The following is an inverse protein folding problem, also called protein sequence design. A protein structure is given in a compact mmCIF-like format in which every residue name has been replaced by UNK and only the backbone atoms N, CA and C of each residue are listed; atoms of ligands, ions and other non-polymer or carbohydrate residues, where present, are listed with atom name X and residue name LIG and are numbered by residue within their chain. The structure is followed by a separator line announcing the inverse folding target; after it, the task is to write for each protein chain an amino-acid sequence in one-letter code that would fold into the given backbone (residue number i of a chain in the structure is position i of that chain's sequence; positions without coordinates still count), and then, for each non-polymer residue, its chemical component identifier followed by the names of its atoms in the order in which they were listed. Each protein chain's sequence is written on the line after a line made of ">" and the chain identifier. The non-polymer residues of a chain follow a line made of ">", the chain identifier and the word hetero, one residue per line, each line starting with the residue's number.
data_IF_513357014349
#
_entry.id   IF_513357014349
#
_cell.length_a   1.000
_cell.length_b   1.000
_cell.length_c   1.000
_cell.angle_alpha   90.00
_cell.angle_beta   90.00
_cell.angle_gamma   90.00
#
_symmetry.space_group_name_H-M   'P 1'
#
loop_
_entity.id
_entity.type
_entity.pdbx_description
1 polymer ?
#
# COMPACT_ATOMS: atom_id res chain seq x y z
N UNK A 1 11.09 -14.79 -28.92
CA UNK A 1 12.37 -15.12 -28.02
C UNK A 1 12.38 -13.50 -27.49
N UNK A 2 11.86 -13.47 -26.25
CA UNK A 2 11.57 -12.53 -25.25
C UNK A 2 12.89 -11.80 -25.06
N UNK A 3 14.24 -11.76 -25.50
CA UNK A 3 15.54 -11.09 -25.40
C UNK A 3 15.97 -10.72 -26.98
N UNK A 4 14.96 -11.20 -28.16
CA UNK A 4 15.45 -10.44 -29.40
C UNK A 4 15.67 -8.84 -29.22
N UNK A 5 15.01 -8.13 -28.56
CA UNK A 5 14.85 -6.64 -28.59
C UNK A 5 16.13 -5.96 -27.89
N UNK A 6 16.65 -6.53 -26.79
CA UNK A 6 17.98 -6.49 -26.20
C UNK A 6 19.31 -6.21 -27.31
N UNK A 7 19.52 -5.05 -27.36
CA UNK A 7 20.73 -4.97 -28.37
C UNK A 7 22.12 -4.29 -27.44
N UNK A 8 23.13 -5.16 -27.48
CA UNK A 8 24.43 -5.01 -26.52
C UNK A 8 24.86 -3.39 -27.48
N UNK A 9 25.01 -2.47 -26.60
CA UNK A 9 25.69 -1.13 -27.32
C UNK A 9 26.87 -1.02 -27.81
N UNK A 10 26.82 -1.37 -29.32
CA UNK A 10 28.28 -1.14 -29.61
C UNK A 10 29.03 0.11 -29.69
N UNK A 11 29.62 0.60 -28.86
CA UNK A 11 30.16 2.14 -28.37
C UNK A 11 30.55 2.73 -29.72
N UNK A 12 29.35 3.19 -30.57
CA UNK A 12 30.24 4.31 -31.28
C UNK A 12 30.17 5.65 -30.44
N UNK A 13 31.72 5.91 -30.20
CA UNK A 13 31.66 7.46 -29.47
C UNK A 13 31.26 8.97 -29.94
N UNK A 14 30.29 9.24 -29.58
CA UNK A 14 30.08 10.84 -29.60
C UNK A 14 30.08 11.42 -28.36
N UNK A 15 31.68 11.35 -27.84
CA UNK A 15 31.60 11.95 -26.52
C UNK A 15 33.13 12.71 -26.83
N UNK A 16 33.05 13.91 -26.95
CA UNK A 16 34.88 14.91 -27.54
C UNK A 16 34.82 15.71 -26.37
N UNK A 17 35.66 15.18 -25.13
CA UNK A 17 35.67 16.26 -24.10
C UNK A 17 37.28 17.03 -24.74
N UNK A 18 36.39 18.52 -25.28
CA UNK A 18 37.09 19.49 -25.77
C UNK A 18 36.84 21.12 -26.17
N UNK A 19 36.16 21.37 -24.61
CA UNK A 19 36.43 23.01 -24.32
C UNK A 19 36.15 22.95 -22.51
N UNK A 20 36.33 24.03 -21.67
CA UNK A 20 36.52 23.97 -20.28
C UNK A 20 35.61 25.28 -20.34
N UNK A 21 33.90 25.56 -20.18
CA UNK A 21 33.23 26.75 -19.91
C UNK A 21 32.81 26.71 -18.51
N UNK A 22 33.84 27.50 -17.93
CA UNK A 22 34.13 28.29 -16.77
C UNK A 22 32.29 28.97 -16.93
N UNK A 23 31.66 28.66 -15.59
CA UNK A 23 30.19 29.51 -14.87
C UNK A 23 30.95 29.31 -13.59
N UNK A 24 31.88 30.84 -13.22
CA UNK A 24 31.63 31.35 -11.51
C UNK A 24 30.12 31.69 -11.15
N UNK A 25 29.31 31.29 -10.56
CA UNK A 25 28.56 32.13 -9.86
C UNK A 25 29.27 31.65 -8.02
N UNK A 26 29.70 32.93 -7.84
CA UNK A 26 29.29 33.01 -6.07
C UNK A 26 28.07 33.40 -5.71
N UNK A 27 27.57 32.71 -4.76
CA UNK A 27 26.62 33.38 -3.74
C UNK A 27 27.27 32.55 -2.60
N UNK A 28 26.86 33.94 -1.52
CA UNK A 28 27.40 33.78 -0.24
C UNK A 28 26.63 32.82 0.68
N UNK A 29 27.00 32.34 1.07
CA UNK A 29 26.81 31.18 2.47
C UNK A 29 25.88 32.02 3.51
N UNK A 30 25.48 31.65 4.30
CA UNK A 30 24.51 32.20 5.33
C UNK A 30 24.69 31.01 6.34
N UNK A 31 25.71 30.99 7.12
CA UNK A 31 25.67 29.73 8.19
C UNK A 31 25.02 30.42 9.18
N UNK A 32 24.02 29.95 9.70
CA UNK A 32 23.26 30.30 10.65
C UNK A 32 22.28 29.30 11.17
N UNK A 33 23.64 28.43 11.79
CA UNK A 33 23.24 27.63 13.18
C UNK A 33 24.18 27.58 14.00
N UNK A 34 23.70 28.15 15.26
CA UNK A 34 23.38 28.33 16.84
C UNK A 34 22.91 27.46 17.28
N UNK A 35 23.67 26.49 17.68
CA UNK A 35 23.09 25.68 19.29
C UNK A 35 21.94 25.53 19.34
N UNK A 36 21.39 24.42 19.41
CA UNK A 36 20.08 23.71 19.73
C UNK A 36 20.40 23.68 21.46
N UNK A 37 19.85 24.61 22.38
CA UNK A 37 20.02 24.09 23.56
C UNK A 37 18.34 23.17 24.15
N UNK A 38 18.63 22.48 25.04
CA UNK A 38 17.31 21.58 25.50
C UNK A 38 16.70 22.29 26.45
N UNK A 39 14.97 22.38 26.35
CA UNK A 39 14.15 22.74 26.78
C UNK A 39 13.75 22.15 28.16
N UNK A 40 14.30 22.76 29.57
CA UNK A 40 13.87 22.25 30.48
C UNK A 40 12.56 21.81 30.76
N UNK A 41 11.95 20.23 30.90
CA UNK A 41 11.07 20.16 31.55
C UNK A 41 10.26 20.62 32.60
N UNK A 42 9.24 21.73 32.18
CA UNK A 42 8.06 21.84 33.22
C UNK A 42 7.08 21.29 33.17
N UNK A 43 6.79 20.41 34.38
CA UNK A 43 5.49 19.56 34.18
C UNK A 43 4.55 21.09 34.85
N UNK A 44 3.14 20.45 33.46
CA UNK A 44 2.26 21.55 33.82
C UNK A 44 1.20 20.78 34.89
N UNK A 45 1.19 21.82 35.50
CA UNK A 45 0.03 21.42 36.85
C UNK A 45 -1.26 22.01 36.21
N UNK A 46 -2.08 21.29 35.53
CA UNK A 46 -3.53 21.26 34.92
C UNK A 46 -4.39 21.60 36.44
N UNK A 47 -5.01 23.05 36.42
CA UNK A 47 -6.16 22.69 37.95
C UNK A 47 -7.47 21.95 37.50
N UNK A 48 -7.82 20.84 38.26
CA UNK A 48 -9.19 20.38 38.16
C UNK A 48 -9.27 19.07 37.80
N UNK A 49 -7.77 18.20 37.54
CA UNK A 49 -7.53 16.96 37.35
C UNK A 49 -7.42 15.75 39.19
N UNK A 50 -6.82 16.63 39.85
CA UNK A 50 -6.88 16.07 41.12
C UNK A 50 -7.76 16.04 42.01
N UNK A 51 -8.82 16.68 41.84
CA UNK A 51 -10.06 17.01 42.49
C UNK A 51 -10.70 15.05 43.01
N UNK A 52 -10.21 14.65 44.16
CA UNK A 52 -10.62 13.06 44.73
C UNK A 52 -12.36 13.39 44.29
N UNK A 53 -13.06 12.47 43.44
CA UNK A 53 -14.20 12.14 43.74
C UNK A 53 -14.81 11.37 44.62
N UNK A 54 -15.63 11.77 45.09
CA UNK A 54 -15.71 11.10 46.70
C UNK A 54 -16.59 9.69 46.33
N UNK A 55 -15.49 8.67 46.62
CA UNK A 55 -16.45 7.32 46.88
C UNK A 55 -17.25 7.13 47.77
N UNK A 56 -18.32 6.36 47.34
CA UNK A 56 -19.57 6.05 48.61
C UNK A 56 -18.50 4.78 49.22
N UNK A 57 -18.42 4.04 50.10
CA UNK A 57 -18.07 2.97 51.08
C UNK A 57 -19.61 1.87 50.99
N UNK A 58 -19.40 1.01 50.39
CA UNK A 58 -19.96 0.09 51.01
C UNK A 58 -19.39 -0.71 52.23
N UNK A 59 -20.23 -0.48 53.35
CA UNK A 59 -19.06 -1.91 54.40
C UNK A 59 -19.40 -3.02 54.06
N UNK A 60 -18.32 -3.60 53.74
CA UNK A 60 -18.59 -5.14 53.86
C UNK A 60 -17.59 -5.77 55.00
N UNK A 61 -18.71 -6.65 55.99
CA UNK A 61 -17.82 -7.65 56.82
C UNK A 61 -17.52 -8.98 56.66
N UNK A 62 -16.49 -8.81 56.10
CA UNK A 62 -16.03 -10.31 56.27
C UNK A 62 -14.63 -10.54 55.86
N UNK A 63 -13.79 -11.08 56.90
CA UNK A 63 -12.23 -11.17 56.54
C UNK A 63 -11.91 -12.23 55.27
N UNK A 64 -11.82 -11.36 54.29
CA UNK A 64 -11.02 -12.12 53.19
C UNK A 64 -9.73 -11.50 52.97
N UNK A 65 -8.95 -12.56 53.20
CA UNK A 65 -7.12 -11.99 52.81
C UNK A 65 -7.52 -11.36 51.96
N UNK A 66 -6.48 -10.46 52.16
CA UNK A 66 -6.38 -9.28 51.02
C UNK A 66 -5.69 -10.12 49.54
N UNK A 67 -5.88 -9.70 48.39
CA UNK A 67 -5.07 -10.15 47.34
C UNK A 67 -3.86 -10.10 47.36
N UNK A 68 -2.96 -11.02 47.63
CA UNK A 68 -1.59 -10.33 47.17
C UNK A 68 -1.11 -9.81 45.65
N UNK A 69 -1.11 -8.40 46.09
CA UNK A 69 -0.55 -7.85 44.65
C UNK A 69 0.46 -8.19 44.38
N UNK A 70 0.54 -8.48 42.78
CA UNK A 70 2.21 -8.28 42.31
C UNK A 70 2.38 -8.00 41.95
N UNK A 71 3.73 -6.89 42.02
CA UNK A 71 3.65 -5.81 41.20
C UNK A 71 4.42 -6.14 39.53
N UNK A 72 4.36 -5.16 38.86
CA UNK A 72 4.45 -5.90 37.34
C UNK A 72 6.40 -6.08 37.17
N UNK A 73 6.84 -5.84 38.28
CA UNK A 73 8.47 -6.58 38.19
C UNK A 73 8.59 -7.69 38.08
N UNK A 74 7.62 -8.01 38.84
CA UNK A 74 7.58 -9.50 39.16
C UNK A 74 7.24 -10.83 38.56
N UNK A 75 6.19 -9.94 37.54
CA UNK A 75 5.56 -10.45 36.07
C UNK A 75 6.66 -10.41 35.34
N UNK A 76 7.26 -9.25 34.99
CA UNK A 76 8.38 -9.44 34.12
C UNK A 76 9.29 -10.28 34.40
N UNK A 77 10.17 -10.41 35.85
CA UNK A 77 10.97 -11.32 35.59
C UNK A 77 10.35 -13.04 35.56
N UNK A 78 9.26 -13.32 36.03
CA UNK A 78 8.80 -14.41 35.20
C UNK A 78 9.17 -14.71 34.08
N UNK A 79 8.13 -13.69 33.27
CA UNK A 79 8.01 -13.59 31.61
C UNK A 79 9.58 -13.45 30.97
N UNK A 80 10.60 -13.27 31.48
CA UNK A 80 11.74 -12.92 31.08
C UNK A 80 12.61 -14.38 30.80
N UNK A 81 12.51 -15.41 31.59
CA UNK A 81 12.87 -16.57 31.33
C UNK A 81 12.44 -17.53 30.11
N UNK A 82 11.39 -17.27 29.74
CA UNK A 82 10.96 -18.19 29.07
C UNK A 82 10.23 -17.93 27.40
N UNK A 83 11.04 -16.77 27.07
CA UNK A 83 11.31 -16.64 25.45
C UNK A 83 12.55 -16.59 24.99
N UNK A 84 13.47 -17.47 24.78
CA UNK A 84 14.30 -17.84 24.08
C UNK A 84 13.95 -17.34 22.99
N UNK A 85 14.46 -16.57 21.99
CA UNK A 85 14.00 -16.28 20.28
C UNK A 85 15.08 -17.24 19.68
N UNK A 86 13.92 -18.34 19.58
CA UNK A 86 15.13 -19.32 18.62
C UNK A 86 15.23 -18.41 17.78
N UNK A 87 16.82 -17.98 17.44
CA UNK A 87 17.60 -17.49 16.35
C UNK A 87 17.79 -18.51 15.13
N UNK A 88 16.55 -18.15 14.34
CA UNK A 88 16.63 -18.31 12.96
C UNK A 88 17.46 -17.12 12.56
N UNK A 89 18.61 -17.40 11.65
CA UNK A 89 19.35 -16.19 11.13
C UNK A 89 18.08 -15.72 10.32
N UNK A 90 18.17 -14.29 10.26
CA UNK A 90 17.32 -13.78 9.01
C UNK A 90 18.08 -14.19 7.92
N UNK A 91 16.70 -14.82 7.35
CA UNK A 91 16.47 -15.14 5.71
C UNK A 91 17.55 -13.49 5.17
N UNK A 92 18.10 -14.17 4.11
CA UNK A 92 18.82 -12.94 3.13
C UNK A 92 17.26 -12.22 2.13
N UNK A 93 17.34 -11.06 2.14
CA UNK A 93 16.26 -10.98 1.04
C UNK A 93 16.90 -11.28 -0.11
N UNK A 94 17.53 -11.48 -0.81
CA UNK A 94 17.83 -12.33 -2.20
C UNK A 94 17.38 -13.93 -1.90
N UNK A 95 17.17 -14.65 -0.89
CA UNK A 95 17.10 -15.66 -0.85
C UNK A 95 15.73 -15.98 -0.78
N UNK A 96 14.46 -14.85 -1.24
CA UNK A 96 13.24 -14.74 -1.33
C UNK A 96 12.80 -15.39 -2.82
N UNK A 97 11.47 -15.96 -3.43
CA UNK A 97 11.52 -15.93 -5.00
C UNK A 97 11.40 -14.97 -5.00
N UNK A 98 11.19 -13.49 -5.22
CA UNK A 98 11.34 -12.52 -5.82
C UNK A 98 12.44 -11.15 -5.31
N UNK A 99 13.20 -11.90 -4.50
CA UNK A 99 14.50 -11.44 -4.30
C UNK A 99 14.31 -10.48 -3.48
N UNK A 100 15.49 -9.65 -3.27
CA UNK A 100 15.70 -8.45 -2.58
C UNK A 100 15.20 -7.31 -3.48
N UNK A 101 14.10 -5.94 -3.28
CA UNK A 101 14.03 -4.83 -4.35
C UNK A 101 15.82 -4.01 -4.28
N UNK A 102 16.05 -3.70 -5.24
CA UNK A 102 17.43 -3.00 -5.25
C UNK A 102 17.18 -1.52 -5.99
N UNK A 103 16.17 -1.46 -6.72
CA UNK A 103 16.10 0.23 -7.42
C UNK A 103 14.58 0.35 -7.63
N UNK A 104 14.27 1.18 -7.98
CA UNK A 104 12.62 1.99 -8.84
C UNK A 104 13.05 1.98 -10.50
N UNK A 105 12.33 2.05 -11.44
CA UNK A 105 12.67 2.28 -12.67
C UNK A 105 11.61 3.38 -13.17
N UNK A 106 12.02 4.60 -13.21
CA UNK A 106 10.50 5.45 -14.26
C UNK A 106 9.55 5.22 -12.97
N UNK A 107 9.38 5.21 -11.57
CA UNK A 107 8.44 5.03 -10.92
C UNK A 107 7.32 3.93 -11.22
N UNK A 108 7.52 2.77 -12.11
CA UNK A 108 6.29 2.00 -12.65
C UNK A 108 7.33 0.88 -12.29
N UNK A 109 8.43 0.50 -12.59
CA UNK A 109 8.77 -0.98 -12.55
C UNK A 109 9.91 -1.04 -10.86
N UNK A 110 9.61 -1.89 -10.39
CA UNK A 110 11.06 -2.38 -9.52
C UNK A 110 11.81 -3.29 -9.87
N UNK A 111 12.96 -3.19 -9.92
CA UNK A 111 14.63 -4.22 -10.14
C UNK A 111 14.81 -4.93 -8.44
N UNK A 112 14.65 -6.45 -8.35
CA UNK A 112 14.69 -6.80 -7.28
C UNK A 112 16.08 -8.34 -7.96
N UNK A 113 16.83 -8.20 -6.86
CA UNK A 113 17.80 -9.30 -6.92
C UNK A 113 17.33 -10.34 -6.60
N UNK A 114 17.75 -11.84 -6.78
CA UNK A 114 17.64 -13.01 -6.17
C UNK A 114 19.04 -13.50 -6.79
N UNK A 115 19.29 -15.03 -5.43
CA UNK A 115 20.62 -15.70 -5.95
C UNK A 115 20.79 -15.80 -6.88
N UNK A 116 20.03 -16.10 -8.52
CA UNK A 116 19.98 -16.79 -9.38
C UNK A 116 20.00 -15.74 -10.70
N UNK A 117 19.44 -14.62 -10.61
CA UNK A 117 19.68 -13.65 -11.43
C UNK A 117 18.67 -11.95 -10.82
N UNK A 118 18.25 -11.62 -11.71
CA UNK A 118 16.99 -10.48 -11.42
C UNK A 118 15.55 -10.79 -12.04
N UNK A 119 15.15 -9.74 -10.88
CA UNK A 119 13.49 -9.92 -11.35
C UNK A 119 13.29 -8.77 -12.15
N UNK A 120 12.50 -8.15 -12.82
CA UNK A 120 11.45 -7.29 -13.09
C UNK A 120 9.91 -6.95 -12.65
N UNK A 121 9.16 -6.00 -11.92
CA UNK A 121 7.97 -6.51 -11.47
C UNK A 121 7.50 -4.98 -11.95
N UNK A 122 6.54 -5.18 -12.88
CA UNK A 122 5.53 -4.39 -13.23
C UNK A 122 4.94 -3.72 -11.78
N UNK A 123 4.74 -2.52 -11.43
CA UNK A 123 4.67 -2.31 -9.86
C UNK A 123 2.88 -2.12 -9.97
N UNK A 124 2.50 -1.75 -11.23
CA UNK A 124 0.67 -0.95 -11.48
C UNK A 124 0.42 -2.47 -11.53
N UNK A 125 0.38 -3.66 -12.66
CA UNK A 125 -0.06 -4.98 -12.60
C UNK A 125 -0.01 -5.18 -11.38
N UNK A 126 1.22 -5.19 -10.52
CA UNK A 126 1.22 -6.02 -9.40
C UNK A 126 0.10 -5.56 -8.52
N UNK A 127 -0.12 -4.30 -8.31
CA UNK A 127 -0.90 -3.65 -7.48
C UNK A 127 -2.46 -3.88 -7.63
N UNK A 128 -2.60 -4.15 -9.18
CA UNK A 128 -3.85 -4.19 -9.66
C UNK A 128 -3.86 -5.87 -9.16
N UNK A 129 -3.48 -6.97 -9.11
CA UNK A 129 -3.66 -8.44 -9.13
C UNK A 129 -3.47 -8.55 -7.55
N UNK A 130 -2.66 -7.88 -6.53
CA UNK A 130 -2.97 -8.29 -5.01
C UNK A 130 -4.56 -7.60 -4.49
N UNK A 131 -5.22 -6.27 -5.03
CA UNK A 131 -5.98 -6.08 -4.86
C UNK A 131 -7.10 -7.10 -5.38
N UNK A 132 -7.42 -7.41 -6.33
CA UNK A 132 -8.14 -7.89 -6.84
C UNK A 132 -8.41 -9.37 -5.64
N UNK A 133 -6.88 -9.92 -5.58
CA UNK A 133 -7.10 -11.31 -5.15
C UNK A 133 -7.41 -11.22 -3.67
N UNK A 134 -7.18 -10.17 -3.21
CA UNK A 134 -7.69 -9.73 -1.53
C UNK A 134 -9.51 -9.87 -1.47
N UNK A 135 -10.03 -8.77 -2.18
CA UNK A 135 -11.40 -8.40 -2.65
C UNK A 135 -11.89 -9.90 -2.68
N UNK A 136 -11.74 -10.65 -3.74
CA UNK A 136 -11.78 -11.84 -3.92
C UNK A 136 -12.29 -12.78 -2.96
N UNK A 137 -10.81 -12.92 -2.29
CA UNK A 137 -11.05 -13.53 -0.82
C UNK A 137 -12.10 -13.33 0.00
N UNK A 138 -12.16 -12.04 0.52
CA UNK A 138 -13.17 -11.65 1.60
C UNK A 138 -14.38 -11.83 1.00
N UNK A 139 -14.61 -11.26 -0.17
CA UNK A 139 -16.15 -11.41 -0.82
C UNK A 139 -16.49 -12.77 -0.66
N UNK A 140 -15.41 -13.87 -0.84
CA UNK A 140 -15.71 -15.28 -0.20
C UNK A 140 -16.30 -15.51 1.12
N UNK A 141 -15.76 -14.97 1.79
CA UNK A 141 -15.35 -14.64 3.25
C UNK A 141 -16.62 -14.34 3.57
N UNK A 142 -17.45 -13.54 3.12
CA UNK A 142 -18.52 -12.89 3.16
C UNK A 142 -19.21 -11.69 2.72
N UNK A 143 -17.71 -10.46 3.30
CA UNK A 143 -17.66 -9.02 3.07
C UNK A 143 -16.45 -8.54 2.68
N UNK A 144 -16.27 -7.44 1.83
CA UNK A 144 -15.15 -6.62 1.98
C UNK A 144 -15.26 -6.06 2.80
N UNK A 145 -13.68 -5.53 3.61
CA UNK A 145 -13.83 -5.05 4.78
C UNK A 145 -13.59 -3.37 4.16
N UNK A 146 -14.80 -2.54 5.34
CA UNK A 146 -14.75 -1.26 4.58
C UNK A 146 -14.05 0.00 5.76
N UNK A 147 -13.75 0.71 4.63
CA UNK A 147 -13.41 2.18 6.26
C UNK A 147 -14.54 3.10 5.35
N UNK A 148 -15.11 3.86 7.06
CA UNK A 148 -15.46 4.92 6.94
C UNK A 148 -15.01 6.44 6.78
N UNK A 149 -15.60 7.40 5.98
CA UNK A 149 -15.09 8.89 5.61
C UNK A 149 -15.22 9.27 6.87
N UNK A 150 -14.12 10.12 7.43
CA UNK A 150 -14.33 11.13 8.12
C UNK A 150 -15.51 12.18 8.03
N UNK A 151 -15.67 12.53 6.57
CA UNK A 151 -16.45 13.36 6.04
C UNK A 151 -16.98 12.84 5.32
N UNK A 152 -18.28 12.62 4.20
CA UNK A 152 -18.86 11.61 4.12
C UNK A 152 -18.43 13.14 2.49
N UNK A 153 -18.48 12.06 1.34
CA UNK A 153 -18.17 12.77 -0.08
C UNK A 153 -19.05 12.78 -0.93
N UNK A 154 -19.72 14.12 -1.41
CA UNK A 154 -20.78 14.22 -2.24
C UNK A 154 -19.61 14.47 -3.91
N UNK A 155 -20.26 13.47 -4.74
CA UNK A 155 -20.14 13.29 -6.17
C UNK A 155 -20.59 13.59 -7.36
N UNK A 156 -20.37 14.87 -7.89
CA UNK A 156 -21.63 15.44 -8.91
C UNK A 156 -20.89 14.76 -10.17
N UNK A 157 -22.35 14.82 -11.05
CA UNK A 157 -21.87 13.71 -12.22
C UNK A 157 -23.33 13.67 -12.72
N UNK A 158 -23.62 13.01 -14.02
CA UNK A 158 -24.63 13.45 -14.92
C UNK A 158 -26.07 13.07 -14.11
N UNK A 159 -27.09 13.27 -14.20
CA UNK A 159 -27.75 12.93 -13.87
C UNK A 159 -28.66 11.24 -14.35
N UNK A 160 -28.17 11.09 -15.25
CA UNK A 160 -27.99 9.37 -15.72
C UNK A 160 -26.89 8.79 -15.46
N UNK A 161 -25.99 9.11 -14.61
CA UNK A 161 -24.79 8.74 -14.40
C UNK A 161 -25.20 8.49 -12.86
N UNK A 162 -25.04 9.18 -11.76
CA UNK A 162 -25.98 9.34 -10.94
C UNK A 162 -26.87 7.82 -10.51
N UNK A 163 -27.87 8.00 -11.17
CA UNK A 163 -29.25 7.08 -11.28
C UNK A 163 -28.57 5.82 -11.60
N UNK A 164 -27.43 5.39 -12.45
CA UNK A 164 -27.21 4.13 -12.53
C UNK A 164 -26.12 3.86 -11.26
N UNK A 165 -25.12 5.06 -11.06
CA UNK A 165 -24.33 4.46 -9.61
C UNK A 165 -25.43 4.11 -8.86
N UNK A 166 -26.07 4.95 -8.16
CA UNK A 166 -27.05 4.40 -7.42
C UNK A 166 -28.19 3.06 -6.93
N UNK A 167 -28.60 2.91 -8.04
CA UNK A 167 -28.97 1.81 -8.93
C UNK A 167 -28.30 0.25 -8.60
N UNK A 168 -26.92 0.64 -8.62
CA UNK A 168 -25.91 -0.48 -8.09
C UNK A 168 -25.52 -0.65 -6.21
N UNK A 169 -25.99 0.49 -6.02
CA UNK A 169 -25.24 0.33 -4.55
C UNK A 169 -25.50 -0.67 -3.86
N UNK A 170 -26.19 -1.72 -4.02
CA UNK A 170 -26.01 -2.92 -3.07
C UNK A 170 -25.26 -4.00 -3.78
N UNK A 171 -24.96 -3.64 -5.17
CA UNK A 171 -24.00 -4.50 -5.62
C UNK A 171 -22.32 -3.69 -5.39
N UNK A 172 -22.47 -2.39 -5.16
CA UNK A 172 -21.31 -2.05 -4.69
C UNK A 172 -20.99 -2.25 -2.93
N UNK A 173 -21.72 -2.12 -2.44
CA UNK A 173 -21.53 -2.22 -1.06
C UNK A 173 -21.03 -4.30 -0.50
N UNK A 174 -21.48 -5.09 -1.88
CA UNK A 174 -20.62 -5.84 -1.82
C UNK A 174 -18.88 -5.59 -1.43
N UNK A 175 -18.67 -4.94 -2.44
CA UNK A 175 -17.70 -5.17 -2.73
C UNK A 175 -16.58 -3.37 -1.70
N UNK A 176 -17.61 -2.95 -1.05
CA UNK A 176 -17.17 -2.06 0.41
C UNK A 176 -17.18 -0.72 -0.14
N UNK A 177 -17.95 -0.83 -0.74
CA UNK A 177 -18.16 0.76 -1.40
C UNK A 177 -19.75 1.27 -1.19
N UNK A 178 -19.98 2.35 -0.06
CA UNK A 178 -21.35 2.32 0.55
C UNK A 178 -21.64 4.28 -0.54
N UNK A 179 -22.79 3.99 -1.58
CA UNK A 179 -22.98 5.05 -2.17
C UNK A 179 -24.21 4.97 -2.14
N UNK A 180 -25.46 6.39 -2.01
CA UNK A 180 -26.52 6.54 -2.23
C UNK A 180 -26.48 7.87 -2.75
N UNK A 181 -27.87 8.00 -3.53
CA UNK A 181 -28.14 8.64 -4.33
C UNK A 181 -28.45 10.15 -3.26
N UNK A 182 -28.01 11.45 -3.79
CA UNK A 182 -27.88 12.46 -3.08
C UNK A 182 -28.19 13.54 -4.65
N UNK A 183 -29.52 13.72 -4.35
CA UNK A 183 -30.39 14.46 -5.45
C UNK A 183 -30.12 14.05 -6.64
N UNK A 184 -30.68 14.88 -7.81
CA UNK A 184 -30.65 14.33 -9.44
C UNK A 184 -29.29 13.87 -9.84
N UNK A 185 -28.70 14.64 -9.51
CA UNK A 185 -26.88 15.07 -10.16
C UNK A 185 -25.72 14.86 -9.55
N UNK A 186 -25.76 13.74 -8.40
CA UNK A 186 -24.71 13.34 -7.26
C UNK A 186 -25.41 11.75 -6.79
N UNK A 187 -23.94 11.22 -6.23
CA UNK A 187 -24.18 10.06 -4.69
C UNK A 187 -23.24 10.39 -3.95
N UNK A 188 -23.49 10.14 -2.70
CA UNK A 188 -22.94 10.63 -1.52
C UNK A 188 -22.31 9.12 -1.11
N UNK A 189 -20.81 9.37 -1.17
CA UNK A 189 -20.37 8.10 -0.69
C UNK A 189 -19.63 8.16 1.15
N UNK A 190 -20.22 7.04 1.15
CA UNK A 190 -20.15 7.01 2.98
C UNK A 190 -18.66 6.23 3.38
N UNK A 191 -18.49 4.91 2.46
CA UNK A 191 -17.49 3.90 2.71
C UNK A 191 -16.67 3.59 1.84
N UNK A 192 -15.73 3.21 2.08
CA UNK A 192 -14.30 2.70 0.72
C UNK A 192 -14.13 1.33 0.85
N UNK A 193 -13.57 0.36 -0.23
CA UNK A 193 -12.89 -0.58 0.34
C UNK A 193 -11.68 -0.22 1.46
N UNK A 194 -11.25 -0.65 2.49
CA UNK A 194 -10.47 -0.42 3.47
C UNK A 194 -8.93 -0.76 2.68
N UNK A 195 -9.16 -2.05 1.96
CA UNK A 195 -7.74 -2.23 1.06
C UNK A 195 -6.95 -1.57 0.11
N UNK A 196 -7.97 0.35 -0.37
CA UNK A 196 -7.43 1.20 -1.03
C UNK A 196 -6.49 2.05 -0.62
N UNK A 197 -7.21 2.04 1.09
CA UNK A 197 -6.34 2.84 1.64
C UNK A 197 -6.78 4.59 1.43
N UNK A 198 -5.55 5.71 1.33
CA UNK A 198 -6.00 6.61 0.61
C UNK A 198 -6.60 6.86 -0.86
N UNK A 199 -7.52 6.95 -0.64
CA UNK A 199 -8.11 6.58 -2.00
C UNK A 199 -9.00 7.94 -3.12
N UNK A 200 -9.13 8.14 -4.36
CA UNK A 200 -9.21 9.75 -4.75
C UNK A 200 -11.11 8.65 -4.89
N UNK A 201 -11.83 9.40 -4.18
CA UNK A 201 -13.09 8.86 -4.45
C UNK A 201 -14.29 9.60 -5.42
N UNK A 202 -13.53 10.70 -5.72
CA UNK A 202 -14.32 11.32 -6.72
C UNK A 202 -14.20 10.57 -8.54
N UNK A 203 -12.38 10.43 -8.56
CA UNK A 203 -12.20 9.53 -9.41
C UNK A 203 -12.81 8.36 -9.62
N UNK A 204 -12.77 7.62 -8.44
CA UNK A 204 -13.43 5.88 -8.61
C UNK A 204 -14.61 5.76 -9.01
N UNK A 205 -15.43 6.69 -8.64
CA UNK A 205 -16.82 7.36 -8.74
C UNK A 205 -17.12 7.53 -10.14
N UNK A 206 -16.47 8.40 -10.49
CA UNK A 206 -16.93 8.94 -11.96
C UNK A 206 -15.86 7.60 -13.33
N UNK A 207 -14.71 7.01 -12.50
CA UNK A 207 -14.39 5.88 -13.96
C UNK A 207 -15.96 4.37 -13.20
N UNK A 208 -16.24 4.68 -11.96
CA UNK A 208 -17.44 3.28 -12.19
C UNK A 208 -18.76 4.02 -12.78
N UNK A 209 -18.90 5.13 -13.06
CA UNK A 209 -20.19 5.28 -13.80
C UNK A 209 -19.70 5.52 -15.13
N UNK A 210 -18.34 5.79 -15.62
CA UNK A 210 -17.98 5.21 -17.12
C UNK A 210 -18.09 4.20 -17.38
N UNK A 211 -17.49 3.12 -16.72
CA UNK A 211 -17.21 1.59 -16.77
C UNK A 211 -19.04 1.25 -17.05
N UNK A 212 -20.18 1.48 -16.22
CA UNK A 212 -21.48 1.63 -16.15
C UNK A 212 -22.24 1.83 -17.18
N UNK A 213 -21.52 2.74 -18.04
CA UNK A 213 -22.51 3.49 -19.11
C UNK A 213 -21.85 2.52 -20.42
N UNK A 214 -20.62 2.10 -20.35
CA UNK A 214 -19.93 1.46 -21.65
C UNK A 214 -20.89 0.29 -21.94
N UNK A 215 -21.41 0.20 -20.85
CA UNK A 215 -21.41 -2.29 -20.65
C UNK A 215 -23.28 -2.11 -20.10
N UNK A 216 -23.71 -1.41 -20.06
CA UNK A 216 -25.39 -1.45 -19.99
C UNK A 216 -25.46 -2.47 -18.56
N UNK A 217 -27.08 -2.04 -18.12
CA UNK A 217 -27.24 -2.93 -17.09
C UNK A 217 -27.37 -4.36 -16.38
N UNK A 218 -26.78 -4.91 -18.07
CA UNK A 218 -26.98 -6.59 -18.47
C UNK A 218 -26.27 -7.43 -18.06
N UNK A 219 -25.21 -7.25 -17.56
CA UNK A 219 -24.08 -7.49 -16.75
C UNK A 219 -24.36 -7.15 -14.95
N UNK A 220 -24.07 -8.27 -14.20
CA UNK A 220 -23.71 -7.98 -13.26
C UNK A 220 -22.38 -7.38 -12.43
N UNK A 221 -22.44 -6.48 -11.96
CA UNK A 221 -21.16 -6.00 -11.34
C UNK A 221 -20.00 -7.62 -11.05
N UNK A 222 -20.69 -8.29 -10.57
CA UNK A 222 -20.23 -9.88 -9.88
C UNK A 222 -19.33 -10.14 -11.20
N UNK A 223 -20.29 -10.22 -12.50
CA UNK A 223 -19.59 -11.32 -13.47
C UNK A 223 -18.30 -10.02 -13.71
N UNK A 224 -17.41 -9.05 -13.70
CA UNK A 224 -17.06 -7.92 -13.89
C UNK A 224 -16.47 -7.41 -12.72
N UNK A 225 -16.00 -8.44 -11.67
CA UNK A 225 -15.61 -8.34 -10.42
C UNK A 225 -13.86 -7.80 -10.98
N UNK A 226 -13.57 -8.70 -11.64
CA UNK A 226 -11.72 -8.18 -12.40
C UNK A 226 -11.83 -6.82 -12.95
N UNK A 227 -13.23 -6.11 -13.42
CA UNK A 227 -12.32 -5.30 -13.87
C UNK A 227 -12.78 -3.86 -12.86
N UNK A 228 -13.96 -4.09 -12.13
CA UNK A 228 -13.97 -3.12 -11.22
C UNK A 228 -13.17 -3.35 -10.13
N UNK A 229 -12.49 -4.38 -9.75
CA UNK A 229 -11.37 -4.28 -8.87
C UNK A 229 -10.10 -3.98 -9.32
N UNK A 230 -9.95 -3.53 -10.94
CA UNK A 230 -9.41 -3.20 -11.20
C UNK A 230 -9.12 -1.79 -11.53
N UNK A 231 -10.01 -0.97 -11.25
CA UNK A 231 -11.20 0.15 -11.75
C UNK A 231 -10.44 0.88 -10.28
N UNK A 232 -10.71 0.06 -9.52
CA UNK A 232 -10.56 0.54 -7.28
C UNK A 232 -9.20 0.57 -7.48
N UNK A 233 -8.53 -0.94 -7.77
CA UNK A 233 -6.73 -0.93 -7.41
C UNK A 233 -6.40 0.49 -7.67
N UNK A 234 -6.78 0.84 -9.09
CA UNK A 234 -6.02 2.08 -10.28
C UNK A 234 -6.63 3.46 -8.76
N UNK A 235 -7.38 3.23 -7.84
CA UNK A 235 -7.48 4.35 -6.68
C UNK A 235 -7.00 4.25 -5.88
N UNK A 236 -6.32 3.65 -5.48
CA UNK A 236 -5.90 3.59 -4.12
C UNK A 236 -4.31 4.23 -3.84
N UNK A 237 -3.67 3.70 -2.71
CA UNK A 237 -2.58 4.33 -2.19
C UNK A 237 -1.37 4.04 -3.03
N UNK A 238 -1.34 2.70 -3.76
CA UNK A 238 -0.13 2.49 -4.32
C UNK A 238 -0.36 2.84 -5.98
N UNK A 239 -0.53 4.11 -6.49
CA UNK A 239 -0.61 4.25 -7.79
C UNK A 239 0.43 4.20 -8.41
N UNK A 240 0.43 4.02 -10.15
CA UNK A 240 1.45 4.11 -11.12
C UNK A 240 2.12 5.34 -10.95
N UNK A 241 3.21 5.96 -11.42
CA UNK A 241 4.15 6.81 -10.69
C UNK A 241 4.39 7.53 -9.17
N UNK A 242 4.20 6.86 -8.38
CA UNK A 242 4.44 6.29 -6.96
C UNK A 242 5.75 6.34 -6.61
N UNK A 243 6.92 7.09 -6.34
CA UNK A 243 7.95 6.39 -5.80
C UNK A 243 8.17 5.52 -4.13
N UNK A 244 8.14 4.60 -4.21
CA UNK A 244 8.38 3.64 -3.07
C UNK A 244 9.85 3.52 -2.64
N UNK A 245 9.99 3.44 -1.23
CA UNK A 245 10.82 3.16 -0.29
C UNK A 245 11.24 2.01 -0.36
N UNK A 246 12.44 1.63 -0.17
CA UNK A 246 13.08 0.29 -0.05
C UNK A 246 12.24 -1.10 0.68
N UNK A 247 11.81 -0.44 2.05
CA UNK A 247 10.86 -1.27 2.58
C UNK A 247 9.54 -1.80 1.85
N UNK A 248 8.94 -0.73 1.13
CA UNK A 248 7.71 -0.69 0.61
C UNK A 248 8.12 -1.33 -0.79
N UNK A 249 8.77 -1.38 -0.97
CA UNK A 249 9.21 -2.47 -2.28
C UNK A 249 9.46 -3.68 -2.08
N UNK A 250 10.19 -4.08 -0.79
CA UNK A 250 10.15 -5.30 -0.65
C UNK A 250 9.05 -5.98 -0.21
N UNK A 251 8.36 -4.98 0.65
CA UNK A 251 6.54 -5.41 0.99
C UNK A 251 5.70 -5.78 -0.25
N UNK A 252 6.22 -5.34 -1.18
CA UNK A 252 5.11 -5.60 -2.55
C UNK A 252 5.45 -6.81 -2.51
N UNK A 253 6.63 -7.06 -2.82
CA UNK A 253 6.98 -8.99 -3.30
C UNK A 253 7.09 -9.50 -2.62
N UNK A 254 6.66 -9.57 -0.94
CA UNK A 254 6.30 -10.59 0.26
C UNK A 254 5.15 -10.54 -0.34
N UNK A 255 4.54 -9.59 -0.67
CA UNK A 255 2.91 -9.63 -0.56
C UNK A 255 1.97 -10.27 -2.31
N UNK A 256 3.53 -10.13 -3.37
CA UNK A 256 3.15 -10.74 -4.53
C UNK A 256 3.81 -12.35 -4.10
N UNK A 257 4.57 -12.92 -3.53
CA UNK A 257 4.63 -14.15 -2.99
C UNK A 257 3.75 -14.63 -2.16
N UNK A 258 3.07 -14.31 -1.43
CA UNK A 258 1.77 -14.65 -0.41
C UNK A 258 0.37 -14.68 -1.36
N UNK A 259 0.41 -14.07 -2.71
CA UNK A 259 -0.57 -13.94 -3.59
C UNK A 259 -1.18 -14.77 -4.30
N UNK A 260 -1.91 -15.65 -4.25
CA UNK A 260 -2.12 -16.79 -5.64
C UNK A 260 -2.46 -15.71 -6.94
N UNK A 261 -1.62 -16.29 -7.83
CA UNK A 261 -1.92 -15.94 -9.30
C UNK A 261 -1.05 -14.70 -9.03
N UNK A 262 -0.76 -14.16 -8.60
CA UNK A 262 0.24 -12.85 -8.70
C UNK A 262 1.13 -12.45 -9.78
N UNK A 263 1.92 -13.45 -10.38
CA UNK A 263 2.14 -13.71 -11.73
C UNK A 263 1.82 -13.34 -13.27
N UNK A 264 0.51 -12.73 -13.40
CA UNK A 264 -0.68 -12.61 -13.94
C UNK A 264 -1.53 -11.71 -13.58
N UNK A 265 -1.58 -10.39 -15.07
CA UNK A 265 -2.23 -9.64 -14.76
C UNK A 265 -3.91 -9.82 -14.96
N UNK A 266 -4.88 -8.87 -14.91
CA UNK A 266 -6.37 -9.48 -15.28
C UNK A 266 -6.54 -9.63 -16.71
N UNK A 267 -5.73 -9.28 -17.28
CA UNK A 267 -5.61 -8.87 -18.99
C UNK A 267 -4.62 -10.26 -19.23
N UNK A 268 -3.99 -11.22 -18.80
CA UNK A 268 -2.93 -12.48 -19.11
C UNK A 268 -1.58 -11.91 -19.22
N UNK A 269 -1.07 -10.43 -19.01
CA UNK A 269 0.23 -10.11 -19.02
C UNK A 269 0.83 -11.04 -17.80
N UNK A 270 2.34 -10.99 -17.95
CA UNK A 270 3.19 -11.18 -16.83
C UNK A 270 3.13 -9.84 -15.92
N UNK A 271 3.02 -10.02 -14.91
CA UNK A 271 3.32 -9.08 -13.77
C UNK A 271 5.16 -8.90 -13.26
N UNK A 272 5.64 -9.97 -13.68
CA UNK A 272 6.92 -9.75 -13.28
C UNK A 272 7.66 -10.76 -14.45
N UNK A 273 8.66 -9.90 -14.77
CA UNK A 273 9.66 -11.24 -15.37
C UNK A 273 11.18 -11.62 -14.85
N UNK A 274 11.33 -12.70 -15.08
CA UNK A 274 12.86 -13.72 -14.57
C UNK A 274 14.24 -13.64 -15.39
N UNK A 275 15.02 -12.89 -15.63
CA UNK A 275 16.20 -12.78 -16.01
C UNK A 275 17.35 -13.68 -15.38
N UNK A 276 17.77 -15.24 -15.72
CA UNK A 276 18.91 -15.32 -14.95
C UNK A 276 20.57 -14.96 -15.19
N UNK A 277 21.34 -15.25 -14.00
CA UNK A 277 22.68 -14.71 -14.20
C UNK A 277 23.08 -15.37 -15.77
N UNK A 278 23.05 -16.43 -16.00
CA UNK A 278 23.88 -16.80 -17.38
C UNK A 278 23.29 -15.94 -18.40
N UNK A 279 22.03 -15.82 -18.79
CA UNK A 279 21.29 -14.80 -19.63
C UNK A 279 21.32 -13.69 -19.78
N UNK A 280 21.78 -13.29 -18.58
CA UNK A 280 22.17 -11.98 -18.75
C UNK A 280 23.61 -11.98 -19.38
N UNK A 281 24.23 -12.77 -18.80
CA UNK A 281 25.78 -12.75 -18.97
C UNK A 281 25.93 -13.07 -20.74
N UNK A 282 25.25 -13.33 -21.26
CA UNK A 282 24.65 -13.54 -23.05
C UNK A 282 24.63 -12.22 -23.23
N UNK A 283 23.91 -11.03 -22.75
CA UNK A 283 23.65 -10.08 -23.53
C UNK A 283 24.74 -9.47 -23.52
N UNK A 284 25.92 -9.61 -22.64
CA UNK A 284 26.99 -9.25 -22.57
C UNK A 284 27.87 -10.00 -23.36
N UNK A 285 27.81 -10.54 -24.31
CA UNK A 285 29.03 -12.18 -25.04
C UNK A 285 29.48 -12.54 -24.17
N UNK A 286 29.40 -12.77 -22.89
CA UNK A 286 29.48 -13.95 -21.88
C UNK A 286 29.33 -14.82 -21.85
N UNK A 287 29.70 -15.81 -21.65
CA UNK A 287 29.60 -17.00 -21.51
C UNK A 287 29.32 -17.76 -20.33
#
# INVERSE_FOLDING_TARGET
>A
DALSGFRPHTGEALYNPAAPQSFSNAAPGWNGWQGWSQPAAAAQNLPGLNERSARVEHTWSGEAAAPSFRTLSEIQAEHAGQIAPGASAPLDLIDYPLGAARAQLHANYIVAQTRDGLVIVDQHAAHERLVYERMKAQMADGAVTRQALLTPEVVEMDPAEAERVAAKADELAEMGLIVEAFGAGAVLVRETPALLGDTDVQGLIRDIADDLSEHGAALSLKERMAEVCGTMACHGSVRSGRVLSAPEMNALLRQMEATPHSGQCNHGRPTYVELKLHDLEKLFGRR
#
